data_IF_176045775046
#
_entry.id   IF_176045775046
#
_cell.length_a   1.000
_cell.length_b   1.000
_cell.length_c   1.000
_cell.angle_alpha   90.00
_cell.angle_beta   90.00
_cell.angle_gamma   90.00
#
_symmetry.space_group_name_H-M   'P 1'
#
loop_
_entity.id
_entity.type
_entity.pdbx_description
1 polymer ?
#
# COMPACT_ATOMS: atom_id res chain seq x y z
N UNK A 1 24.45 -22.96 -12.52
CA UNK A 1 24.16 -21.72 -11.89
C UNK A 1 25.77 -20.78 -12.42
N UNK A 2 25.75 -19.68 -12.32
CA UNK A 2 26.11 -18.67 -12.62
C UNK A 2 27.30 -18.13 -11.70
N UNK A 3 28.78 -17.87 -11.75
CA UNK A 3 29.47 -17.13 -10.72
C UNK A 3 29.39 -16.28 -10.59
N UNK A 4 28.60 -15.56 -8.87
CA UNK A 4 28.11 -14.57 -8.56
C UNK A 4 29.74 -13.37 -8.75
N UNK A 5 31.47 -13.78 -8.55
CA UNK A 5 32.52 -13.02 -8.88
C UNK A 5 32.30 -13.01 -10.23
N UNK A 6 31.69 -13.26 -11.43
CA UNK A 6 32.13 -12.52 -12.90
C UNK A 6 31.03 -12.41 -13.12
N UNK A 7 30.08 -12.26 -12.51
CA UNK A 7 28.50 -11.91 -13.14
C UNK A 7 27.76 -11.44 -11.70
N UNK A 8 28.37 -10.35 -11.49
CA UNK A 8 27.96 -9.60 -10.10
C UNK A 8 26.29 -9.32 -10.00
N UNK A 9 25.27 -9.33 -8.95
CA UNK A 9 24.73 -9.24 -8.32
C UNK A 9 24.38 -7.84 -8.48
N UNK A 10 23.35 -7.79 -10.13
CA UNK A 10 22.92 -6.06 -10.08
C UNK A 10 22.17 -5.50 -9.55
N UNK A 11 21.12 -6.44 -8.84
CA UNK A 11 20.95 -5.34 -7.47
C UNK A 11 20.35 -6.83 -5.80
N UNK A 12 20.51 -6.02 -5.12
CA UNK A 12 19.92 -7.19 -3.90
C UNK A 12 18.87 -6.15 -2.95
N UNK A 13 17.49 -6.88 -3.16
CA UNK A 13 16.56 -6.10 -2.92
C UNK A 13 15.77 -6.47 -1.94
N UNK A 14 15.80 -5.80 -0.57
CA UNK A 14 14.64 -6.30 0.60
C UNK A 14 13.70 -5.19 0.61
N UNK A 15 12.62 -5.93 1.43
CA UNK A 15 11.80 -4.59 1.80
C UNK A 15 10.80 -5.38 2.89
N UNK A 16 10.37 -4.43 3.59
CA UNK A 16 9.44 -4.73 4.90
C UNK A 16 8.28 -4.05 4.45
N UNK A 17 6.90 -5.67 4.33
CA UNK A 17 5.87 -4.54 3.93
C UNK A 17 4.88 -5.19 4.93
N UNK A 18 5.20 -5.12 6.17
CA UNK A 18 4.98 -4.93 7.59
C UNK A 18 4.59 -3.54 7.97
N UNK A 19 5.26 -2.75 7.74
CA UNK A 19 5.65 -1.75 8.59
C UNK A 19 4.13 -0.65 8.75
N UNK A 20 3.73 0.09 9.42
CA UNK A 20 2.89 0.99 9.88
C UNK A 20 3.32 2.17 9.84
N UNK A 21 2.28 3.11 9.65
CA UNK A 21 2.17 4.51 9.71
C UNK A 21 2.81 5.30 11.08
N UNK A 22 3.30 6.06 10.92
CA UNK A 22 3.43 7.59 12.05
C UNK A 22 4.85 6.27 13.61
N UNK A 23 5.00 5.60 12.63
CA UNK A 23 5.63 4.46 13.75
C UNK A 23 7.21 4.86 13.21
N UNK A 24 7.94 5.06 13.71
CA UNK A 24 9.74 4.47 13.85
C UNK A 24 10.14 3.33 13.80
N UNK A 25 11.16 2.91 13.16
CA UNK A 25 11.78 1.61 13.19
C UNK A 25 13.29 1.64 12.91
N UNK A 26 13.77 0.74 13.27
CA UNK A 26 14.69 0.54 13.23
C UNK A 26 15.99 -0.67 12.35
N UNK A 27 16.42 -0.92 11.31
CA UNK A 27 16.95 -1.68 10.69
C UNK A 27 17.75 -2.66 10.87
N UNK A 28 18.80 -3.62 11.39
CA UNK A 28 19.97 -3.62 11.63
C UNK A 28 20.04 -4.58 10.65
N UNK A 29 20.87 -4.31 9.29
CA UNK A 29 21.87 -5.52 8.78
C UNK A 29 23.34 -5.33 9.62
N UNK A 30 23.54 -7.03 9.27
CA UNK A 30 24.12 -7.83 10.01
C UNK A 30 25.00 -8.75 9.09
N UNK A 31 26.53 -8.39 8.70
CA UNK A 31 27.36 -9.76 7.65
C UNK A 31 27.02 -10.82 8.48
N UNK A 32 26.61 -11.87 8.10
CA UNK A 32 26.83 -12.97 8.45
C UNK A 32 27.77 -13.30 8.06
N UNK A 33 29.05 -14.38 9.13
CA UNK A 33 29.95 -14.91 8.55
C UNK A 33 30.61 -16.33 9.63
N UNK A 34 31.40 -16.85 8.79
CA UNK A 34 32.04 -18.31 9.45
C UNK A 34 31.29 -19.48 8.62
N UNK A 35 31.62 -20.59 9.17
CA UNK A 35 31.58 -22.17 8.62
C UNK A 35 29.99 -22.13 8.51
N UNK A 36 29.35 -23.31 7.50
CA UNK A 36 28.19 -23.43 7.30
C UNK A 36 28.20 -24.58 8.58
N UNK A 37 27.02 -24.15 9.41
CA UNK A 37 26.64 -24.91 10.89
C UNK A 37 26.92 -23.82 11.96
N UNK A 38 28.21 -23.42 11.49
CA UNK A 38 28.80 -22.08 12.59
C UNK A 38 29.06 -20.68 12.16
N UNK A 39 27.88 -20.16 12.23
CA UNK A 39 27.78 -18.74 11.89
C UNK A 39 28.07 -17.84 12.88
N UNK A 40 28.46 -17.09 12.64
CA UNK A 40 29.08 -15.66 13.37
C UNK A 40 28.47 -14.41 13.12
N UNK A 41 27.99 -13.58 13.95
CA UNK A 41 27.64 -11.96 13.35
C UNK A 41 29.01 -11.23 13.26
N UNK A 42 29.14 -10.80 11.91
CA UNK A 42 30.15 -9.50 11.93
C UNK A 42 29.96 -7.99 12.18
N UNK A 43 30.63 -7.23 10.98
CA UNK A 43 29.89 -6.05 11.19
C UNK A 43 28.69 -6.10 11.04
N UNK A 44 27.60 -4.96 11.51
CA UNK A 44 26.57 -4.27 10.92
C UNK A 44 26.07 -2.75 11.17
N UNK A 45 25.51 -2.50 10.43
CA UNK A 45 24.69 -1.00 10.11
C UNK A 45 23.33 -1.16 10.62
N UNK A 46 22.65 0.47 11.62
CA UNK A 46 22.08 0.23 11.52
C UNK A 46 20.80 1.77 10.75
N UNK A 47 19.66 1.22 9.80
CA UNK A 47 19.38 2.57 9.94
C UNK A 47 17.96 2.96 10.56
N UNK A 48 17.79 3.80 10.76
CA UNK A 48 16.42 4.39 11.52
C UNK A 48 15.54 5.45 10.67
N UNK A 49 14.39 4.55 10.53
CA UNK A 49 13.20 5.12 10.11
C UNK A 49 12.18 5.69 10.47
N UNK A 50 12.02 7.15 10.06
CA UNK A 50 10.25 7.36 10.73
C UNK A 50 9.45 7.26 9.60
N UNK A 51 8.08 6.51 9.33
CA UNK A 51 7.29 6.38 8.54
C UNK A 51 5.86 7.57 8.66
N UNK A 52 5.76 7.93 7.05
CA UNK A 52 4.54 9.36 7.13
C UNK A 52 3.96 9.55 7.81
N UNK A 53 3.54 10.38 8.56
CA UNK A 53 2.27 10.93 9.05
C UNK A 53 1.27 11.99 8.37
N UNK A 54 0.32 10.90 7.92
CA UNK A 54 -1.18 11.26 7.38
C UNK A 54 -1.70 11.81 7.75
N UNK A 55 -1.91 12.53 9.14
CA UNK A 55 -2.75 13.25 9.24
C UNK A 55 -2.56 14.50 9.48
N UNK A 56 -1.66 15.08 9.20
CA UNK A 56 -0.68 16.10 9.77
C UNK A 56 -0.53 17.79 8.84
N UNK A 57 -0.80 17.18 7.90
CA UNK A 57 -0.85 18.00 6.49
C UNK A 57 -1.90 18.18 5.67
N UNK A 58 -1.74 19.55 4.89
CA UNK A 58 -2.29 19.86 3.73
C UNK A 58 -2.99 18.99 2.56
N UNK A 59 -1.53 17.97 2.25
CA UNK A 59 -1.26 17.07 1.34
C UNK A 59 -1.36 15.32 2.46
N UNK A 60 -1.77 14.47 2.14
CA UNK A 60 -1.42 13.28 2.57
C UNK A 60 -1.81 12.04 0.98
N UNK A 61 -0.07 11.05 1.10
CA UNK A 61 0.08 9.90 0.04
C UNK A 61 -0.14 9.40 1.04
N UNK A 62 -1.11 8.15 0.07
CA UNK A 62 -1.39 6.53 0.77
C UNK A 62 -0.88 5.59 -0.13
N UNK A 63 -0.16 4.85 0.21
CA UNK A 63 0.19 3.39 -0.79
C UNK A 63 -0.48 1.95 0.02
N UNK A 64 -1.30 1.58 -0.80
CA UNK A 64 -1.46 0.24 -0.58
C UNK A 64 -1.00 -0.98 -0.64
N UNK A 65 -0.34 -1.90 0.08
CA UNK A 65 0.60 -3.24 -0.30
C UNK A 65 0.35 -3.97 -1.41
N UNK A 66 1.23 -3.54 -2.46
CA UNK A 66 0.55 -4.23 -3.69
C UNK A 66 1.40 -5.35 -3.71
N UNK A 67 1.13 -6.18 -2.73
CA UNK A 67 2.37 -7.40 -2.22
C UNK A 67 1.50 -8.53 -1.94
N UNK A 68 0.17 -8.31 -2.61
CA UNK A 68 -0.81 -10.05 -2.56
C UNK A 68 -0.18 -11.26 -2.88
N UNK A 69 1.35 -11.25 -3.64
CA UNK A 69 2.27 -12.43 -4.07
C UNK A 69 3.09 -12.75 -3.39
N UNK A 70 3.59 -11.96 -1.99
CA UNK A 70 4.64 -11.77 -1.04
C UNK A 70 4.39 -12.95 0.22
N UNK A 71 5.61 -13.69 0.36
CA UNK A 71 5.91 -14.61 1.56
C UNK A 71 4.88 -13.56 2.83
N UNK A 72 5.44 -12.21 2.94
CA UNK A 72 4.85 -11.45 3.92
C UNK A 72 2.98 -11.50 4.16
N UNK A 73 2.64 -11.69 3.18
CA UNK A 73 1.23 -12.04 2.35
C UNK A 73 1.06 -13.86 2.88
N UNK A 74 1.89 -14.27 2.29
CA UNK A 74 1.67 -16.16 2.83
C UNK A 74 1.76 -16.26 3.85
N UNK A 75 2.57 -15.50 5.29
CA UNK A 75 3.45 -15.71 6.33
C UNK A 75 1.56 -15.70 7.34
N UNK A 76 1.12 -14.54 6.65
CA UNK A 76 0.07 -14.00 7.45
C UNK A 76 -1.48 -14.31 6.73
N UNK A 77 -1.65 -14.95 6.07
CA UNK A 77 -2.43 -15.36 5.57
C UNK A 77 -2.65 -16.99 4.48
N UNK A 78 -1.73 -17.49 4.80
CA UNK A 78 -1.64 -18.43 4.13
C UNK A 78 -1.62 -18.03 2.24
N UNK A 79 -1.47 -19.18 1.41
CA UNK A 79 -2.05 -19.56 0.17
C UNK A 79 -2.99 -19.30 -0.19
N UNK A 80 -3.76 -18.17 -0.04
CA UNK A 80 -5.41 -18.28 0.23
C UNK A 80 -5.16 -17.03 -0.65
N UNK A 81 -6.20 -16.77 -1.59
CA UNK A 81 -6.40 -15.52 -2.61
C UNK A 81 -6.91 -14.38 -1.55
N UNK A 82 -6.97 -12.98 -1.97
CA UNK A 82 -7.41 -11.90 -1.28
C UNK A 82 -8.79 -12.22 -0.99
N UNK A 83 -9.82 -12.45 -1.90
CA UNK A 83 -11.11 -12.86 -1.95
C UNK A 83 -11.94 -14.51 -0.92
N UNK A 84 -11.00 -14.85 -0.87
CA UNK A 84 -10.81 -16.52 -0.14
C UNK A 84 -10.34 -16.13 1.33
N UNK A 85 -10.09 -14.97 1.66
CA UNK A 85 -9.69 -14.63 3.41
C UNK A 85 -11.28 -13.64 3.71
N UNK A 86 -11.68 -14.53 4.53
CA UNK A 86 -12.77 -13.93 5.43
C UNK A 86 -12.85 -12.64 6.00
N UNK A 87 -14.25 -12.10 6.35
CA UNK A 87 -14.45 -10.11 6.90
C UNK A 87 -13.57 -9.76 6.60
N UNK A 88 -13.21 -9.63 4.42
CA UNK A 88 -12.12 -9.19 3.81
C UNK A 88 -10.83 -8.45 4.78
N UNK A 89 -10.13 -9.49 5.15
CA UNK A 89 -9.31 -9.32 5.98
C UNK A 89 -7.85 -8.92 5.25
N UNK A 90 -7.72 -9.37 4.68
CA UNK A 90 -6.79 -9.33 3.18
C UNK A 90 -6.81 -8.42 2.71
N UNK A 91 -8.09 -7.95 2.56
CA UNK A 91 -8.04 -6.34 1.76
C UNK A 91 -7.75 -5.25 2.90
N UNK A 92 -8.36 -5.66 3.90
CA UNK A 92 -8.14 -4.51 4.63
C UNK A 92 -6.53 -4.24 4.93
N UNK A 93 -5.47 -5.39 5.27
CA UNK A 93 -4.42 -5.37 5.41
C UNK A 93 -4.07 -4.79 3.88
N UNK A 94 -4.22 -5.69 2.70
CA UNK A 94 -3.90 -4.93 1.51
C UNK A 94 -4.08 -3.58 1.80
N UNK A 95 -5.24 -2.42 1.67
CA UNK A 95 -5.72 -1.08 1.16
C UNK A 95 -4.32 -0.21 2.43
N UNK A 96 -3.42 -0.90 3.51
CA UNK A 96 -3.14 -0.17 4.36
C UNK A 96 -3.80 1.25 4.54
N UNK A 97 -5.07 0.88 5.06
CA UNK A 97 -5.60 2.63 5.33
C UNK A 97 -6.17 3.48 4.28
N UNK A 98 -5.90 3.23 3.08
CA UNK A 98 -6.26 4.09 1.93
C UNK A 98 -7.65 3.90 1.72
N UNK A 99 -8.24 2.64 2.08
CA UNK A 99 -9.59 2.83 1.89
C UNK A 99 -10.48 3.85 2.92
N UNK A 100 -10.34 3.69 3.84
CA UNK A 100 -11.19 4.22 4.86
C UNK A 100 -10.39 5.65 4.62
N UNK A 101 -9.01 6.16 4.49
CA UNK A 101 -8.98 7.18 4.12
C UNK A 101 -9.50 8.36 2.75
N UNK A 102 -9.37 7.39 1.57
CA UNK A 102 -10.39 7.80 0.72
C UNK A 102 -11.69 8.27 0.91
N UNK A 103 -12.43 7.46 1.73
CA UNK A 103 -14.00 7.43 2.08
C UNK A 103 -14.15 8.62 3.13
N UNK A 104 -13.17 8.89 3.68
CA UNK A 104 -13.15 10.30 5.01
C UNK A 104 -12.72 11.61 3.85
N UNK A 105 -11.66 11.61 3.20
CA UNK A 105 -11.59 12.58 2.04
C UNK A 105 -12.57 12.82 1.24
N UNK A 106 -13.66 11.97 0.48
CA UNK A 106 -14.60 12.02 -0.02
C UNK A 106 -15.85 12.90 0.90
N UNK A 107 -16.13 12.29 2.04
CA UNK A 107 -16.80 12.73 2.72
C UNK A 107 -16.39 14.23 3.49
N UNK A 108 -15.40 14.76 3.80
CA UNK A 108 -14.60 16.12 3.59
C UNK A 108 -16.14 17.05 2.65
N UNK A 109 -16.28 16.55 1.78
CA UNK A 109 -16.94 17.70 0.54
C UNK A 109 -18.66 17.31 1.16
N UNK A 110 -18.89 18.54 1.94
CA UNK A 110 -20.42 18.96 2.66
C UNK A 110 -20.95 20.08 2.38
N UNK A 111 -20.47 21.10 1.42
CA UNK A 111 -20.78 22.23 1.29
C UNK A 111 -21.33 22.48 -0.06
N UNK A 112 -21.68 23.48 -0.59
CA UNK A 112 -22.33 23.91 -1.67
C UNK A 112 -20.77 24.21 -2.85
N UNK A 113 -20.33 24.77 -2.13
CA UNK A 113 -19.05 25.49 -3.22
C UNK A 113 -17.64 24.21 -2.73
N UNK A 114 -18.17 22.76 -2.68
CA UNK A 114 -17.49 22.08 -2.23
C UNK A 114 -17.16 20.63 -3.03
N UNK A 115 -16.10 20.34 -3.65
CA UNK A 115 -16.39 19.34 -4.80
C UNK A 115 -15.41 18.53 -5.00
N UNK A 116 -15.07 17.09 -5.16
CA UNK A 116 -14.42 15.88 -5.37
C UNK A 116 -13.92 15.65 -6.41
N UNK A 117 -12.61 16.04 -7.23
CA UNK A 117 -11.91 15.67 -8.35
C UNK A 117 -11.08 14.83 -8.30
N UNK A 118 -11.06 13.68 -9.30
CA UNK A 118 -10.36 12.62 -9.34
C UNK A 118 -9.64 11.98 -10.88
N UNK A 119 -8.30 11.59 -10.94
CA UNK A 119 -7.87 11.25 -11.66
C UNK A 119 -7.41 9.49 -11.62
N UNK A 120 -8.02 8.89 -12.31
CA UNK A 120 -7.89 7.36 -11.85
C UNK A 120 -7.91 6.80 -13.28
N UNK A 121 -6.90 5.76 -13.17
CA UNK A 121 -6.68 4.83 -14.60
C UNK A 121 -7.76 3.54 -14.29
N UNK A 122 -8.31 3.08 -12.82
CA UNK A 122 -9.45 2.24 -13.00
C UNK A 122 -10.44 2.87 -11.50
N UNK A 123 -11.54 2.36 -11.80
CA UNK A 123 -12.89 3.09 -10.60
C UNK A 123 -13.73 1.96 -11.03
N UNK A 124 -13.81 0.95 -10.05
CA UNK A 124 -14.84 0.11 -9.63
C UNK A 124 -15.31 -0.51 -8.30
N UNK A 125 -14.53 0.06 -6.90
CA UNK A 125 -14.64 -0.04 -6.05
C UNK A 125 -15.90 0.38 -5.41
N UNK A 126 -17.07 -0.76 -5.36
CA UNK A 126 -18.57 -0.09 -4.88
C UNK A 126 -18.67 1.06 -3.64
N UNK A 127 -18.11 1.17 -3.11
CA UNK A 127 -18.59 1.92 -2.11
C UNK A 127 -17.48 3.17 -1.96
N UNK A 128 -16.42 3.37 -2.79
CA UNK A 128 -15.60 3.88 -3.13
C UNK A 128 -16.88 5.21 -4.24
N UNK A 129 -17.28 4.38 -4.72
CA UNK A 129 -17.73 4.98 -5.97
C UNK A 129 -19.30 5.71 -5.66
N UNK A 130 -19.82 4.65 -4.16
CA UNK A 130 -20.82 4.90 -3.75
C UNK A 130 -20.80 6.59 -2.83
N UNK A 131 -19.49 6.91 -2.29
CA UNK A 131 -19.02 8.09 -2.13
C UNK A 131 -19.11 8.76 -2.74
N UNK A 132 -18.57 8.45 -3.60
CA UNK A 132 -18.20 9.76 -4.90
C UNK A 132 -19.47 10.28 -5.61
N UNK A 133 -20.39 9.24 -5.44
CA UNK A 133 -21.90 9.76 -6.18
C UNK A 133 -22.71 10.93 -5.21
N UNK A 134 -22.29 10.70 -3.81
CA UNK A 134 -23.00 11.05 -2.97
C UNK A 134 -22.62 12.76 -3.02
N UNK A 135 -20.95 12.79 -2.98
CA UNK A 135 -20.63 14.06 -3.17
C UNK A 135 -21.47 15.36 -3.99
N UNK A 136 -21.64 16.85 -3.29
CA UNK A 136 -22.09 17.58 -4.01
C UNK A 136 -21.72 17.95 -5.64
N UNK A 137 -20.46 17.59 -5.90
CA UNK A 137 -19.78 17.99 -7.21
C UNK A 137 -18.99 17.34 -7.58
N UNK A 138 -19.03 16.19 -8.65
CA UNK A 138 -18.05 15.07 -8.68
C UNK A 138 -17.74 15.51 -9.90
N UNK A 139 -15.83 15.22 -9.84
CA UNK A 139 -15.73 15.03 -11.69
C UNK A 139 -14.45 14.26 -11.66
N UNK A 140 -14.59 13.42 -12.51
CA UNK A 140 -13.45 12.05 -12.65
C UNK A 140 -12.76 12.88 -14.10
N UNK A 141 -11.66 12.70 -14.20
CA UNK A 141 -11.04 12.53 -15.65
C UNK A 141 -10.50 10.98 -15.54
N UNK A 142 -11.65 9.93 -16.76
CA UNK A 142 -11.17 8.91 -16.73
C UNK A 142 -11.12 8.47 -18.05
N UNK A 143 -9.73 7.84 -18.56
CA UNK A 143 -9.57 8.16 -20.03
C UNK A 143 -10.48 6.38 -20.51
N UNK A 144 -11.65 5.85 -19.58
CA UNK A 144 -11.97 4.35 -20.09
C UNK A 144 -13.27 4.20 -19.53
N UNK A 145 -13.91 4.78 -18.88
CA UNK A 145 -15.16 4.98 -18.23
C UNK A 145 -16.27 6.33 -19.25
N UNK A 146 -17.86 5.12 -19.51
CA UNK A 146 -18.41 5.86 -20.50
C UNK A 146 -19.16 6.97 -19.31
N UNK A 147 -20.05 7.20 -20.33
CA UNK A 147 -21.16 8.71 -20.44
C UNK A 147 -21.50 8.63 -19.29
N UNK A 148 -22.24 9.43 -18.41
CA UNK A 148 -23.96 9.83 -17.58
C UNK A 148 -24.60 8.43 -18.36
N UNK A 149 -25.41 7.76 -17.67
CA UNK A 149 -26.59 7.63 -18.22
C UNK A 149 -27.62 8.46 -16.94
N UNK A 150 -27.78 9.41 -17.79
CA UNK A 150 -29.25 10.27 -17.12
C UNK A 150 -30.61 9.62 -17.32
N UNK A 151 -31.28 8.87 -16.79
CA UNK A 151 -32.67 8.48 -16.27
C UNK A 151 -32.83 8.65 -14.78
N UNK A 152 -33.51 9.24 -13.96
CA UNK A 152 -34.31 10.70 -14.14
C UNK A 152 -34.29 11.47 -13.43
#
# INVERSE_FOLDING_TARGET
MVSTREHPLQTFLWSDFTVRNKREYTYRVVAIRGQPGALVEGENVEVRITTENEDRDTHAIYFNRGVAGSQAYTRKFGDRRPDEVPNREAWRWLSRGLFEAMLDFVGKARGPNSAVRAAVYEFNQGAVLQAFAKAPRFGCRCPNYLRRTSDS
#
